data_IF_774321187909
#
_entry.id   IF_774321187909
#
_cell.length_a   1.000
_cell.length_b   1.000
_cell.length_c   1.000
_cell.angle_alpha   90.00
_cell.angle_beta   90.00
_cell.angle_gamma   90.00
#
_symmetry.space_group_name_H-M   'P 1'
#
loop_
_entity.id
_entity.type
_entity.pdbx_description
1 polymer ?
#
# COMPACT_ATOMS: atom_id res chain seq x y z
N UNK A 1 -7.08 -18.11 7.71
CA UNK A 1 -8.31 -16.98 7.53
C UNK A 1 -7.43 -15.56 7.60
N UNK A 2 -8.13 -14.40 6.98
CA UNK A 2 -7.43 -12.98 6.89
C UNK A 2 -8.48 -12.45 8.15
N UNK A 3 -8.07 -11.24 9.04
CA UNK A 3 -8.97 -10.72 9.80
C UNK A 3 -9.25 -9.42 8.89
N UNK A 4 -10.50 -8.79 9.44
CA UNK A 4 -10.90 -7.87 8.95
C UNK A 4 -10.62 -6.66 8.16
N UNK A 5 -9.58 -6.38 9.03
CA UNK A 5 -7.87 -5.44 9.40
C UNK A 5 -7.27 -6.18 8.08
N UNK A 6 -7.10 -6.89 7.74
CA UNK A 6 -5.85 -7.95 6.89
C UNK A 6 -6.68 -7.59 6.00
N UNK A 7 -7.90 -7.83 4.75
CA UNK A 7 -8.78 -7.51 4.28
C UNK A 7 -8.74 -6.04 3.81
N UNK A 8 -9.24 -5.09 4.68
CA UNK A 8 -8.95 -3.58 4.40
C UNK A 8 -7.66 -3.59 4.07
N UNK A 9 -6.76 -3.77 4.84
CA UNK A 9 -5.07 -3.26 4.02
C UNK A 9 -4.94 -4.10 2.63
N UNK A 10 -5.44 -5.31 2.19
CA UNK A 10 -5.28 -6.23 0.82
C UNK A 10 -6.47 -4.97 0.08
N UNK A 11 -7.74 -5.07 0.21
CA UNK A 11 -8.61 -4.55 -1.15
C UNK A 11 -7.84 -2.61 -0.89
N UNK A 12 -7.55 -1.94 0.23
CA UNK A 12 -6.88 -0.62 0.11
C UNK A 12 -6.03 -0.49 -0.50
N UNK A 13 -4.79 -1.68 -0.45
CA UNK A 13 -3.42 -2.09 -1.33
C UNK A 13 -4.23 -2.19 -2.61
N UNK A 14 -5.12 -3.15 -3.07
CA UNK A 14 -5.70 -3.10 -4.53
C UNK A 14 -5.85 -1.90 -5.10
N UNK A 15 -6.68 -1.29 -4.84
CA UNK A 15 -7.06 0.27 -5.07
C UNK A 15 -6.00 1.03 -5.55
N UNK A 16 -5.06 1.14 -4.77
CA UNK A 16 -3.78 2.01 -4.94
C UNK A 16 -3.31 1.52 -6.20
N UNK A 17 -3.01 -0.27 -6.16
CA UNK A 17 -2.20 -0.65 -7.62
C UNK A 17 -3.10 -0.34 -8.50
N UNK A 18 -3.96 -0.16 -8.81
CA UNK A 18 -5.17 0.05 -9.99
C UNK A 18 -4.75 1.25 -10.22
N UNK A 19 -4.60 2.43 -9.40
CA UNK A 19 -3.97 3.88 -9.35
C UNK A 19 -2.88 3.73 -9.79
N UNK A 20 -1.87 2.92 -9.71
CA UNK A 20 -0.68 2.85 -10.49
C UNK A 20 -0.83 2.58 -12.03
N UNK A 21 -1.87 2.08 -12.04
CA UNK A 21 -1.76 0.82 -13.68
C UNK A 21 -2.49 2.39 -14.44
N UNK A 22 -3.26 2.99 -13.82
CA UNK A 22 -3.78 3.29 -14.86
C UNK A 22 -3.40 5.11 -14.74
N UNK A 23 -1.93 5.57 -14.26
CA UNK A 23 -0.79 6.09 -14.19
C UNK A 23 0.08 6.18 -15.16
N UNK A 24 0.10 4.52 -15.87
CA UNK A 24 1.22 3.78 -16.63
C UNK A 24 2.07 3.40 -15.76
N UNK A 25 2.53 3.26 -14.51
CA UNK A 25 3.40 2.79 -13.50
C UNK A 25 3.00 1.41 -13.37
N UNK A 26 3.71 0.94 -12.44
CA UNK A 26 4.00 -0.61 -12.25
C UNK A 26 2.62 -0.99 -11.07
N UNK A 27 1.60 -1.76 -11.52
CA UNK A 27 0.67 -1.75 -10.49
C UNK A 27 1.07 -2.58 -9.39
N UNK A 28 1.40 -2.04 -8.36
CA UNK A 28 1.70 -2.43 -7.42
C UNK A 28 1.34 -1.60 -6.31
N UNK A 29 0.38 -1.76 -5.25
CA UNK A 29 -0.16 -0.96 -3.79
C UNK A 29 0.22 -1.32 -2.67
N UNK A 30 0.79 -0.66 -1.82
CA UNK A 30 0.36 -0.81 -0.54
C UNK A 30 -0.04 0.24 0.51
N UNK A 31 -1.06 -0.85 1.88
CA UNK A 31 -1.38 0.21 2.69
C UNK A 31 -0.97 -0.49 4.02
N UNK A 32 -0.91 0.80 4.78
CA UNK A 32 -0.68 0.47 6.59
C UNK A 32 -2.27 0.79 7.27
N UNK A 33 -2.09 -0.29 7.86
CA UNK A 33 -3.84 -0.04 8.82
C UNK A 33 -3.81 -0.80 9.90
N UNK A 34 -4.83 -0.32 10.59
CA UNK A 34 -4.81 -0.29 12.78
C UNK A 34 -4.89 -2.27 12.98
N UNK A 35 -4.68 -2.52 13.92
CA UNK A 35 -5.72 -4.00 14.15
C UNK A 35 -6.69 -4.09 14.28
N UNK A 36 -7.49 -2.42 14.51
CA UNK A 36 -8.71 -2.43 14.78
C UNK A 36 -9.73 -1.97 13.77
N UNK A 37 -8.59 -1.71 12.04
CA UNK A 37 -9.43 -1.46 11.14
C UNK A 37 -9.61 -0.56 10.83
N UNK A 38 -8.69 0.61 10.74
CA UNK A 38 -8.55 1.68 10.40
C UNK A 38 -7.24 2.13 9.09
N UNK A 39 -7.39 2.69 7.81
CA UNK A 39 -6.21 3.05 7.18
C UNK A 39 -5.61 4.35 7.62
N UNK A 40 -4.13 3.79 8.03
CA UNK A 40 -3.55 4.70 8.44
C UNK A 40 -3.05 5.87 7.02
N UNK A 41 -2.03 4.83 6.23
CA UNK A 41 -1.83 5.22 5.05
C UNK A 41 -1.64 4.19 4.10
N UNK A 42 -1.81 5.22 3.00
CA UNK A 42 -1.82 4.04 1.78
C UNK A 42 -0.68 4.51 0.52
N UNK A 43 -0.12 3.58 -0.59
CA UNK A 43 0.54 4.14 -1.65
C UNK A 43 0.45 3.22 -2.32
N UNK A 44 1.11 3.63 -3.98
CA UNK A 44 1.62 3.06 -4.97
C UNK A 44 2.91 3.20 -5.45
N UNK A 45 3.20 2.27 -6.04
CA UNK A 45 4.73 2.39 -6.83
C UNK A 45 4.70 3.50 -7.63
N UNK A 46 5.86 4.14 -7.46
CA UNK A 46 5.97 5.43 -8.12
C UNK A 46 7.33 5.40 -9.23
N UNK A 47 7.93 4.24 -9.57
CA UNK A 47 8.83 4.07 -9.66
C UNK A 47 9.12 4.66 -11.28
N UNK A 48 7.87 4.30 -11.72
CA UNK A 48 8.00 5.20 -13.31
C UNK A 48 7.36 6.47 -13.39
N UNK A 49 6.30 6.76 -12.65
CA UNK A 49 6.03 8.40 -12.17
C UNK A 49 6.85 9.06 -12.15
N UNK A 50 7.86 8.79 -11.08
CA UNK A 50 8.68 9.66 -10.31
C UNK A 50 10.40 9.35 -11.23
N UNK A 51 10.31 8.35 -11.73
CA UNK A 51 11.82 8.16 -12.49
C UNK A 51 12.61 7.77 -11.23
N UNK A 52 11.96 6.78 -10.04
CA UNK A 52 12.69 6.66 -8.66
C UNK A 52 13.01 5.13 -9.11
N UNK A 53 14.02 4.62 -8.66
CA UNK A 53 14.18 3.46 -8.89
C UNK A 53 13.95 2.67 -6.97
N UNK A 54 13.98 3.51 -5.97
CA UNK A 54 13.48 2.86 -4.84
C UNK A 54 12.08 3.24 -4.49
N UNK A 55 11.58 3.76 -5.07
CA UNK A 55 10.09 4.51 -5.11
C UNK A 55 8.81 3.20 -5.72
N UNK A 56 9.30 2.44 -4.43
CA UNK A 56 8.29 1.72 -4.44
C UNK A 56 7.04 1.79 -3.36
N UNK A 57 5.59 0.66 -4.15
CA UNK A 57 4.24 0.89 -2.76
C UNK A 57 5.04 1.16 -1.62
N UNK A 58 5.79 0.21 -0.38
CA UNK A 58 5.68 0.34 0.45
C UNK A 58 6.55 1.52 1.06
N UNK A 59 7.55 1.39 0.46
CA UNK A 59 8.44 2.86 0.62
C UNK A 59 7.87 3.92 0.94
N UNK A 60 6.70 4.23 -0.47
CA UNK A 60 5.34 5.09 -0.58
C UNK A 60 4.67 5.08 -0.07
N UNK A 61 4.07 4.00 0.91
CA UNK A 61 2.97 4.43 1.60
C UNK A 61 3.73 4.65 3.32
N UNK A 62 4.85 4.00 3.36
CA UNK A 62 5.62 4.12 5.13
C UNK A 62 5.83 6.07 4.76
N UNK A 63 6.24 6.62 3.69
CA UNK A 63 6.47 8.02 3.62
C UNK A 63 5.37 8.52 3.99
N UNK A 64 4.03 7.95 3.39
CA UNK A 64 2.99 9.19 3.88
C UNK A 64 2.48 9.09 4.89
N UNK A 65 2.46 7.60 5.87
CA UNK A 65 2.46 7.73 7.46
C UNK A 65 2.74 8.48 8.24
N UNK A 66 4.61 9.04 7.92
CA UNK A 66 4.94 10.14 8.64
C UNK A 66 5.76 9.32 9.53
N UNK A 67 6.22 10.40 11.01
CA UNK A 67 6.51 9.83 11.71
C UNK A 67 5.38 9.02 12.95
N UNK A 68 5.80 8.23 13.36
CA UNK A 68 4.94 7.18 14.25
C UNK A 68 5.69 6.61 15.55
N UNK A 69 4.80 6.28 16.50
CA UNK A 69 5.82 5.12 17.34
C UNK A 69 5.31 4.25 17.58
N UNK A 70 3.61 3.57 16.62
CA UNK A 70 3.33 2.48 16.75
C UNK A 70 3.32 1.50 15.68
N UNK A 71 4.56 1.35 15.20
CA UNK A 71 4.84 0.53 13.94
C UNK A 71 4.53 -0.90 14.05
N UNK A 72 5.08 -1.12 15.46
CA UNK A 72 4.91 -2.49 15.79
C UNK A 72 3.53 -3.25 16.23
N UNK A 73 2.48 -2.07 16.11
CA UNK A 73 0.88 -2.79 16.31
C UNK A 73 0.38 -2.55 14.41
N UNK A 74 1.15 -1.82 13.55
CA UNK A 74 0.17 -1.68 12.36
C UNK A 74 0.59 -3.19 11.40
N UNK A 75 -0.39 -3.49 10.73
CA UNK A 75 -0.63 -4.14 9.58
C UNK A 75 0.12 -3.53 8.26
N UNK A 76 1.09 -4.30 7.26
CA UNK A 76 1.71 -3.77 6.46
C UNK A 76 0.77 -4.41 5.11
N UNK A 77 0.07 -4.11 4.32
CA UNK A 77 -0.72 -5.09 3.15
C UNK A 77 -0.13 -4.84 1.70
N UNK A 78 0.30 -5.35 0.74
CA UNK A 78 0.73 -5.03 -0.26
C UNK A 78 0.00 -5.81 -1.51
N UNK A 79 -0.41 -5.22 -2.47
CA UNK A 79 -0.87 -6.04 -3.94
C UNK A 79 -0.70 -5.91 -5.14
N UNK A 80 -0.56 -6.44 -5.79
CA UNK A 80 -0.58 -6.26 -7.55
C UNK A 80 -1.72 -6.31 -8.31
N UNK A 81 -1.84 -5.40 -8.85
CA UNK A 81 -3.38 -5.79 -9.24
C UNK A 81 -3.74 -6.79 -10.76
N UNK A 82 -2.11 -7.21 -11.25
CA UNK A 82 -2.02 -7.78 -12.62
C UNK A 82 -2.36 -9.53 -12.44
N UNK A 83 -1.94 -9.71 -10.88
CA UNK A 83 -1.82 -11.05 -10.53
C UNK A 83 -2.75 -11.25 -9.05
N UNK A 84 -3.73 -10.36 -9.20
CA UNK A 84 -4.70 -10.57 -8.11
C UNK A 84 -5.42 -11.55 -8.02
N UNK A 85 -5.10 -12.36 -7.02
CA UNK A 85 -5.85 -13.41 -6.51
C UNK A 85 -5.79 -13.92 -5.29
#
# INVERSE_FOLDING_TARGET
MLSAAEQLGLDTAYEQAVKSLYEGGIPIGSALVTQDGRVVAKGHNLRVQCQDTTAHAETACIRSAGRRRDWHTLILARRCSLFAE
#
